data_IF_070653954448
#
_entry.id   IF_070653954448
#
_cell.length_a   1.000
_cell.length_b   1.000
_cell.length_c   1.000
_cell.angle_alpha   90.00
_cell.angle_beta   90.00
_cell.angle_gamma   90.00
#
_symmetry.space_group_name_H-M   'P 1'
#
loop_
_entity.id
_entity.type
_entity.pdbx_description
1 polymer ?
#
# COMPACT_ATOMS: atom_id res chain seq x y z
N UNK A 1 -8.00 44.15 28.17
CA UNK A 1 -8.18 42.70 27.42
C UNK A 1 -9.30 42.69 27.68
N UNK A 2 -10.48 42.94 27.10
CA UNK A 2 -12.21 42.47 27.77
C UNK A 2 -12.41 41.01 26.97
N UNK A 3 -13.17 40.25 27.76
CA UNK A 3 -13.83 38.72 27.41
C UNK A 3 -14.52 38.72 26.11
N UNK A 4 -14.78 39.91 25.66
CA UNK A 4 -15.76 39.83 23.99
C UNK A 4 -14.56 39.51 23.02
N UNK A 5 -13.20 39.95 22.94
CA UNK A 5 -12.16 39.69 22.12
C UNK A 5 -11.69 38.40 22.35
N UNK A 6 -12.11 37.68 23.27
CA UNK A 6 -12.05 35.98 22.86
C UNK A 6 -13.06 35.29 22.26
N UNK A 7 -14.04 36.21 22.18
CA UNK A 7 -15.34 35.38 21.30
C UNK A 7 -15.64 35.80 19.85
N UNK A 8 -14.96 36.78 19.29
CA UNK A 8 -14.58 36.97 18.58
C UNK A 8 -13.80 36.21 17.55
N UNK A 9 -12.71 35.68 17.96
CA UNK A 9 -11.77 35.10 17.51
C UNK A 9 -12.17 32.93 17.15
N UNK A 10 -13.21 33.04 17.72
CA UNK A 10 -13.70 31.63 17.60
C UNK A 10 -14.82 31.54 16.14
N UNK A 11 -15.55 32.78 16.46
CA UNK A 11 -16.54 32.84 15.12
C UNK A 11 -15.96 32.76 14.10
N UNK A 12 -14.82 33.51 13.72
CA UNK A 12 -13.89 33.98 12.82
C UNK A 12 -13.16 32.50 11.94
N UNK A 13 -13.06 31.36 12.74
CA UNK A 13 -12.59 29.76 12.75
C UNK A 13 -13.96 29.24 12.16
N UNK A 14 -14.78 29.32 12.09
CA UNK A 14 -15.96 29.01 12.61
C UNK A 14 -16.97 28.82 10.97
N UNK A 15 -16.81 30.20 10.44
CA UNK A 15 -17.14 30.62 9.20
C UNK A 15 -16.14 30.57 7.87
N UNK A 16 -15.07 30.12 7.57
CA UNK A 16 -14.12 29.44 6.21
C UNK A 16 -14.36 28.43 6.02
N UNK A 17 -15.03 26.78 7.22
CA UNK A 17 -15.19 25.83 5.91
C UNK A 17 -16.83 25.65 5.52
N UNK A 18 -16.76 25.85 4.26
CA UNK A 18 -18.36 25.84 3.29
C UNK A 18 -18.67 24.44 3.67
N UNK A 19 -20.22 24.91 3.67
CA UNK A 19 -21.38 23.82 3.52
C UNK A 19 -20.88 23.14 1.97
N UNK A 20 -21.16 21.93 2.82
CA UNK A 20 -21.61 20.68 1.63
C UNK A 20 -22.72 19.45 2.67
N UNK A 21 -24.05 19.38 2.44
CA UNK A 21 -24.94 18.83 3.30
C UNK A 21 -24.52 17.52 2.72
N UNK A 22 -24.87 16.10 3.70
CA UNK A 22 -26.05 15.69 3.96
C UNK A 22 -25.88 14.65 4.86
N UNK A 23 -27.27 14.47 5.18
CA UNK A 23 -27.52 14.15 6.94
C UNK A 23 -27.13 12.65 7.43
N UNK A 24 -26.39 12.35 8.07
CA UNK A 24 -26.44 11.38 9.14
C UNK A 24 -25.72 11.59 10.38
N UNK A 25 -26.35 11.39 11.53
CA UNK A 25 -25.70 11.97 13.23
C UNK A 25 -24.43 11.06 13.53
N UNK A 26 -23.61 11.26 13.86
CA UNK A 26 -22.52 10.68 14.87
C UNK A 26 -21.05 11.77 14.92
N UNK A 27 -21.05 12.34 16.04
CA UNK A 27 -19.12 12.17 16.31
C UNK A 27 -18.58 12.96 15.80
N UNK A 28 -18.23 14.32 15.56
CA UNK A 28 -17.28 15.25 15.54
C UNK A 28 -15.79 14.85 15.93
N UNK A 29 -15.73 13.31 16.19
CA UNK A 29 -14.23 12.88 16.49
C UNK A 29 -13.15 13.76 15.50
N UNK A 30 -12.30 14.52 15.96
CA UNK A 30 -11.36 14.42 14.85
C UNK A 30 -10.56 12.92 14.82
N UNK A 31 -11.05 12.68 13.72
CA UNK A 31 -10.84 11.00 13.78
C UNK A 31 -9.25 10.51 13.31
N UNK A 32 -9.31 10.33 14.09
CA UNK A 32 -7.16 9.55 13.86
C UNK A 32 -7.96 8.48 12.99
N UNK A 33 -7.08 8.51 11.30
CA UNK A 33 -7.37 7.22 10.62
C UNK A 33 -6.83 5.90 11.18
N UNK A 34 -7.64 5.47 11.11
CA UNK A 34 -7.13 4.07 11.93
C UNK A 34 -6.21 3.02 11.20
N UNK A 35 -5.27 2.62 11.58
CA UNK A 35 -4.32 1.58 10.53
C UNK A 35 -5.61 0.48 10.37
N UNK A 36 -5.16 -0.04 9.27
CA UNK A 36 -5.77 -1.15 9.31
C UNK A 36 -5.30 -2.00 9.24
N UNK A 37 -5.66 -3.32 9.60
CA UNK A 37 -5.40 -4.86 9.62
C UNK A 37 -4.43 -4.97 8.53
N UNK A 38 -3.20 -5.49 8.53
CA UNK A 38 -2.62 -5.97 7.15
C UNK A 38 -2.72 -7.68 7.31
N UNK A 39 -2.44 -7.72 5.87
CA UNK A 39 -2.07 -9.24 5.21
C UNK A 39 -0.49 -9.23 4.46
N UNK A 40 0.14 -10.00 4.59
CA UNK A 40 1.60 -10.52 4.06
C UNK A 40 1.65 -11.83 4.13
N UNK A 41 2.13 -11.31 2.32
CA UNK A 41 2.10 -12.81 1.61
C UNK A 41 3.88 -12.47 1.48
N UNK A 42 4.52 -13.37 1.86
CA UNK A 42 6.02 -13.77 1.43
C UNK A 42 6.65 -14.84 0.94
N UNK A 43 7.45 -14.44 -0.38
CA UNK A 43 7.94 -15.72 -0.68
C UNK A 43 9.69 -14.92 -0.41
N UNK A 44 10.04 -16.49 -0.17
CA UNK A 44 11.43 -16.41 -0.06
C UNK A 44 12.35 -17.85 -0.65
N UNK A 45 13.77 -17.11 -1.71
CA UNK A 45 14.56 -17.86 -2.18
C UNK A 45 15.91 -17.82 -1.87
N UNK A 46 16.26 -19.08 -1.43
CA UNK A 46 18.21 -18.83 -1.18
C UNK A 46 18.48 -18.15 -2.19
N UNK A 47 18.57 -19.19 -3.26
CA UNK A 47 18.93 -18.47 -4.27
C UNK A 47 18.07 -18.05 -6.13
N UNK A 48 18.45 -16.93 -6.12
CA UNK A 48 17.33 -17.72 -8.06
C UNK A 48 17.68 -16.27 -8.43
N UNK A 49 17.56 -18.03 -9.70
CA UNK A 49 18.15 -17.52 -11.21
C UNK A 49 17.56 -16.90 -12.02
N UNK A 50 17.41 -15.68 -12.64
CA UNK A 50 16.99 -15.21 -13.84
C UNK A 50 17.67 -15.48 -15.03
N UNK A 51 16.92 -15.72 -16.31
CA UNK A 51 17.64 -16.26 -17.24
C UNK A 51 17.09 -15.47 -18.53
N UNK A 52 16.30 -14.57 -18.20
CA UNK A 52 16.48 -13.29 -19.27
C UNK A 52 17.40 -12.48 -19.21
N UNK A 53 17.75 -12.04 -17.87
CA UNK A 53 18.44 -11.13 -17.73
C UNK A 53 20.28 -12.08 -17.60
N UNK A 54 20.28 -13.06 -17.11
CA UNK A 54 21.32 -13.42 -16.62
C UNK A 54 22.11 -13.69 -15.43
N UNK A 55 21.13 -12.76 -14.48
CA UNK A 55 21.56 -12.21 -13.07
C UNK A 55 21.48 -13.66 -12.61
N UNK A 56 21.35 -13.42 -10.91
CA UNK A 56 21.64 -14.69 -10.01
C UNK A 56 21.65 -13.58 -8.61
N UNK A 57 20.61 -14.07 -7.66
CA UNK A 57 20.19 -13.59 -6.71
C UNK A 57 20.13 -14.83 -5.70
N UNK A 58 21.03 -14.45 -4.56
CA UNK A 58 21.32 -14.82 -3.42
C UNK A 58 20.28 -14.13 -2.12
N UNK A 59 19.21 -15.00 -1.40
CA UNK A 59 18.30 -14.10 -0.65
C UNK A 59 17.18 -13.42 -1.14
N UNK A 60 16.86 -13.83 -2.27
CA UNK A 60 16.12 -12.88 -3.02
C UNK A 60 14.64 -13.35 -2.12
N UNK A 61 13.91 -12.13 -1.54
CA UNK A 61 12.56 -11.74 -0.80
C UNK A 61 11.90 -11.08 -1.04
N UNK A 62 10.30 -11.95 -2.01
CA UNK A 62 9.47 -10.83 -1.79
C UNK A 62 8.10 -10.92 -1.05
N UNK A 63 7.70 -9.74 -0.99
CA UNK A 63 6.44 -9.55 0.33
C UNK A 63 5.75 -8.52 -0.42
N UNK A 64 4.16 -9.09 -0.35
CA UNK A 64 3.13 -8.33 -0.33
C UNK A 64 2.49 -8.36 0.53
N UNK A 65 2.34 -6.42 0.78
CA UNK A 65 1.39 -6.24 1.94
C UNK A 65 -0.37 -5.77 1.20
N UNK A 66 -0.79 -5.83 1.62
CA UNK A 66 -2.39 -5.39 1.84
C UNK A 66 -3.04 -5.27 2.80
N UNK A 67 -4.21 -4.53 2.96
CA UNK A 67 -5.35 -4.40 4.33
C UNK A 67 -6.07 -5.97 4.23
N UNK A 68 -6.32 -6.51 5.42
CA UNK A 68 -6.70 -7.64 5.43
C UNK A 68 -8.32 -7.47 5.36
N UNK A 69 -8.53 -6.26 5.17
CA UNK A 69 -10.16 -6.58 4.74
C UNK A 69 -11.07 -6.06 2.83
N UNK A 70 -9.58 -5.55 2.83
CA UNK A 70 -9.83 -5.37 1.13
C UNK A 70 -9.74 -6.73 0.30
N UNK A 71 -10.80 -7.19 -0.06
CA UNK A 71 -11.28 -8.16 -0.56
C UNK A 71 -10.07 -9.07 -1.43
N UNK A 72 -9.68 -9.72 -0.76
CA UNK A 72 -9.44 -11.33 -1.78
C UNK A 72 -9.62 -11.61 -2.78
N UNK A 73 -10.11 -10.86 -4.23
CA UNK A 73 -10.68 -11.19 -5.40
C UNK A 73 -9.79 -12.18 -6.33
N UNK A 74 -10.98 -13.37 -5.75
CA UNK A 74 -11.11 -14.47 -6.11
C UNK A 74 -11.76 -14.32 -7.55
N UNK A 75 -10.37 -14.42 -8.73
CA UNK A 75 -10.23 -14.24 -9.93
C UNK A 75 -9.06 -14.41 -9.89
N UNK A 76 -8.43 -15.77 -10.96
CA UNK A 76 -7.51 -16.50 -11.43
C UNK A 76 -7.15 -15.62 -12.53
N UNK A 77 -6.55 -14.43 -12.28
CA UNK A 77 -6.04 -12.80 -12.84
C UNK A 77 -5.62 -11.94 -11.68
N UNK A 78 -4.58 -12.65 -11.00
CA UNK A 78 -3.53 -12.33 -10.03
C UNK A 78 -2.80 -11.04 -10.74
N UNK A 79 -3.24 -10.04 -11.01
CA UNK A 79 -2.58 -8.42 -11.40
C UNK A 79 -2.17 -8.15 -10.31
N UNK A 80 -1.16 -8.94 -9.70
CA UNK A 80 -0.27 -7.97 -8.06
C UNK A 80 0.10 -6.28 -9.31
N UNK A 81 -0.96 -5.65 -9.21
CA UNK A 81 -0.62 -3.51 -9.54
C UNK A 81 0.74 -3.30 -8.82
N UNK A 82 1.54 -3.70 -9.24
CA UNK A 82 3.08 -3.45 -8.80
C UNK A 82 2.72 -1.57 -8.98
N UNK A 83 2.92 -1.56 -7.59
CA UNK A 83 3.03 0.42 -7.81
C UNK A 83 4.55 0.56 -7.72
N UNK A 84 4.69 0.61 -9.11
CA UNK A 84 6.55 1.13 -9.62
C UNK A 84 6.51 0.40 -10.88
N UNK A 85 7.18 1.19 -11.58
CA UNK A 85 7.46 0.24 -12.92
C UNK A 85 8.35 -0.94 -12.75
N UNK A 86 7.97 -1.58 -11.85
CA UNK A 86 8.69 -3.06 -12.12
C UNK A 86 8.77 -4.03 -13.09
N UNK A 87 7.56 -3.47 -14.10
CA UNK A 87 7.31 -3.96 -15.64
C UNK A 87 8.17 -3.64 -16.47
N UNK A 88 9.13 -2.58 -16.08
CA UNK A 88 10.15 -1.91 -16.95
C UNK A 88 9.66 -1.18 -18.30
N UNK A 89 8.21 -0.51 -18.60
CA UNK A 89 7.74 -0.42 -19.02
C UNK A 89 7.91 1.58 -19.07
N UNK A 90 8.41 2.11 -17.91
CA UNK A 90 8.63 3.28 -18.11
C UNK A 90 10.18 3.89 -18.65
N UNK A 91 10.50 4.85 -18.50
CA UNK A 91 11.57 5.21 -19.84
C UNK A 91 12.68 4.72 -18.93
N UNK A 92 12.84 4.14 -17.66
CA UNK A 92 14.25 3.35 -17.04
C UNK A 92 14.48 2.07 -17.44
N UNK A 93 15.14 2.50 -18.52
CA UNK A 93 15.33 1.19 -19.62
C UNK A 93 17.08 0.40 -18.97
N UNK A 94 17.31 0.72 -17.61
CA UNK A 94 17.99 0.11 -16.79
C UNK A 94 17.92 -1.23 -17.10
N UNK A 95 19.16 -1.70 -17.03
CA UNK A 95 18.98 -3.39 -16.79
C UNK A 95 18.77 -3.69 -15.26
N UNK A 96 18.84 -3.11 -14.25
CA UNK A 96 18.67 -3.43 -12.95
C UNK A 96 16.73 -3.32 -12.58
N UNK A 97 16.26 -2.19 -13.29
CA UNK A 97 14.82 -2.51 -13.45
C UNK A 97 14.18 -3.80 -14.00
N UNK A 98 14.98 -3.78 -15.11
CA UNK A 98 14.92 -5.57 -16.20
C UNK A 98 14.75 -6.38 -14.95
N UNK A 99 16.02 -6.57 -14.60
CA UNK A 99 16.10 -7.92 -13.40
C UNK A 99 15.30 -7.68 -12.40
N UNK A 100 14.88 -6.57 -12.02
CA UNK A 100 13.58 -6.80 -10.59
C UNK A 100 12.43 -7.16 -11.03
N UNK A 101 12.20 -6.80 -12.22
CA UNK A 101 10.83 -7.14 -13.04
C UNK A 101 10.97 -8.64 -13.15
N UNK A 102 11.93 -8.91 -13.72
CA UNK A 102 12.45 -10.97 -13.84
C UNK A 102 12.34 -11.23 -12.68
N UNK A 103 12.63 -11.03 -11.81
CA UNK A 103 12.91 -11.67 -10.13
C UNK A 103 11.70 -11.76 -9.99
N UNK A 104 10.74 -10.35 -9.68
CA UNK A 104 9.30 -10.60 -9.23
C UNK A 104 8.40 -11.75 -9.91
N UNK A 105 8.21 -11.85 -10.93
CA UNK A 105 7.54 -12.82 -11.80
C UNK A 105 8.10 -14.02 -11.52
N UNK A 106 9.08 -14.57 -11.57
CA UNK A 106 9.91 -15.51 -11.02
C UNK A 106 9.48 -15.76 -9.95
N UNK A 107 9.48 -14.96 -8.93
CA UNK A 107 9.08 -14.94 -7.56
C UNK A 107 7.52 -15.67 -7.42
N UNK A 108 6.69 -15.18 -8.15
CA UNK A 108 4.89 -14.96 -8.56
C UNK A 108 4.75 -16.06 -8.55
N UNK A 109 5.62 -17.11 -9.75
CA UNK A 109 5.35 -18.05 -10.14
C UNK A 109 5.65 -19.49 -8.92
N UNK A 110 5.59 -19.20 -8.06
CA UNK A 110 6.11 -20.14 -6.47
C UNK A 110 4.87 -20.58 -5.79
N UNK A 111 4.75 -21.43 -5.77
CA UNK A 111 3.53 -22.45 -5.14
C UNK A 111 3.56 -21.63 -3.53
N UNK A 112 4.70 -21.74 -2.98
CA UNK A 112 5.27 -21.20 -1.77
C UNK A 112 5.22 -19.86 -1.31
N UNK A 113 4.14 -19.61 -0.40
CA UNK A 113 3.86 -18.34 0.20
C UNK A 113 3.64 -18.57 1.41
N UNK A 114 4.65 -17.83 2.13
CA UNK A 114 4.59 -17.42 3.62
C UNK A 114 2.99 -16.38 4.10
N UNK A 115 1.78 -16.93 4.92
CA UNK A 115 0.94 -16.06 4.97
C UNK A 115 1.02 -15.35 6.57
N UNK A 116 0.97 -14.03 6.84
CA UNK A 116 1.50 -13.51 7.80
C UNK A 116 0.16 -12.63 8.36
N UNK A 117 -0.78 -12.19 9.07
CA UNK A 117 -1.49 -11.52 9.30
C UNK A 117 -1.42 -10.82 10.44
N UNK A 118 -1.15 -9.16 10.34
CA UNK A 118 -0.84 -8.22 11.45
C UNK A 118 -1.86 -7.13 11.92
N UNK A 119 -2.40 -7.57 13.07
CA UNK A 119 -3.90 -6.80 13.80
C UNK A 119 -3.33 -5.28 14.10
N UNK A 120 -3.76 -4.53 13.97
CA UNK A 120 -3.64 -2.73 14.39
C UNK A 120 -4.57 -3.17 15.96
N UNK A 121 -3.96 -2.30 16.51
CA UNK A 121 -4.21 -1.83 18.20
C UNK A 121 -4.74 -0.58 18.38
#
# INVERSE_FOLDING_TARGET
MGKDEILELRDSVSSSSMNVGDNDSSNSTMGRSRVPDLKLRMWYLPELEMKETGYSMTGATLIEIRPAGAGDGEGRGDGLKLVGDVNGDGDDDGEVSKACGEAVREMMKMKRCYVITMNSF
#
